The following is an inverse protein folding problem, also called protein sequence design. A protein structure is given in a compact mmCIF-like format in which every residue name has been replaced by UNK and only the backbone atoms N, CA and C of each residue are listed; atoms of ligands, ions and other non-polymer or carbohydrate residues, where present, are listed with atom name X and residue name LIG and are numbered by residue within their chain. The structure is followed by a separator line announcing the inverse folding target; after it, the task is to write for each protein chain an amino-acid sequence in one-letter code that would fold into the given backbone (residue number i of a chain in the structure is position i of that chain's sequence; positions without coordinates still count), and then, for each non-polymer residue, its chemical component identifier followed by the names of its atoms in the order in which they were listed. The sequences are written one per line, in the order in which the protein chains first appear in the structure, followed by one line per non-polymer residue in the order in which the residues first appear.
data_IF_765081490075
#
_entry.id   IF_765081490075
#
_cell.length_a   1.000
_cell.length_b   1.000
_cell.length_c   1.000
_cell.angle_alpha   90.00
_cell.angle_beta   90.00
_cell.angle_gamma   90.00
#
_symmetry.space_group_name_H-M   'P 1'
#
loop_
_entity.id
_entity.type
_entity.pdbx_description
1 polymer ?
#
# COMPACT_ATOMS: atom_id res chain seq x y z
N UNK A 1 11.33 21.90 9.69
CA UNK A 1 11.24 21.20 8.60
C UNK A 1 12.11 20.64 8.13
N UNK A 2 12.99 19.41 8.22
CA UNK A 2 12.01 18.03 8.43
C UNK A 2 12.41 16.70 7.34
N UNK A 3 13.53 16.49 7.99
CA UNK A 3 13.93 15.50 7.11
C UNK A 3 13.88 14.71 6.08
N UNK A 4 12.80 14.14 6.41
CA UNK A 4 11.44 13.45 5.14
C UNK A 4 11.16 14.01 4.17
N UNK A 5 10.97 15.45 4.39
CA UNK A 5 10.81 16.50 3.24
C UNK A 5 10.87 16.24 2.15
N UNK A 6 12.49 16.80 2.77
CA UNK A 6 13.90 16.84 1.39
C UNK A 6 14.15 15.64 0.92
N UNK A 7 13.93 14.40 1.49
CA UNK A 7 14.38 13.39 0.84
C UNK A 7 13.08 12.49 0.20
N UNK A 8 11.90 12.69 0.62
CA UNK A 8 10.80 12.09 0.05
C UNK A 8 10.29 12.78 -1.15
N UNK A 9 10.43 14.50 -1.19
CA UNK A 9 10.09 15.22 -2.42
C UNK A 9 8.72 15.03 -2.42
N UNK A 10 7.71 15.75 -3.28
CA UNK A 10 6.56 15.99 -3.25
C UNK A 10 5.24 15.03 -2.89
N UNK A 11 5.68 14.30 -3.04
CA UNK A 11 4.69 12.36 -2.56
C UNK A 11 5.17 11.98 -0.92
N UNK A 12 5.97 12.94 -0.64
CA UNK A 12 5.76 13.03 1.28
C UNK A 12 4.30 12.51 2.22
N UNK A 13 3.52 13.37 1.70
CA UNK A 13 2.33 13.82 2.08
C UNK A 13 1.61 11.77 2.06
N UNK A 14 1.96 11.44 0.64
CA UNK A 14 1.10 10.47 0.59
C UNK A 14 1.68 8.77 0.85
N UNK A 15 3.30 9.42 1.17
CA UNK A 15 3.97 8.34 2.13
C UNK A 15 3.38 8.58 3.93
N UNK A 16 3.19 9.43 4.39
CA UNK A 16 2.23 9.41 5.70
C UNK A 16 1.42 9.45 5.66
N UNK A 17 0.12 9.60 5.02
CA UNK A 17 -1.04 9.10 4.77
C UNK A 17 -1.49 7.16 4.58
N UNK A 18 -0.46 6.78 3.70
CA UNK A 18 -0.23 5.49 3.79
C UNK A 18 0.08 4.63 4.93
N UNK A 19 1.03 5.29 5.28
CA UNK A 19 1.55 4.55 6.89
C UNK A 19 0.70 4.88 7.61
N UNK A 20 -0.21 5.57 7.87
CA UNK A 20 -0.81 5.79 9.14
C UNK A 20 -2.43 5.10 8.79
N UNK A 21 -2.62 4.96 7.82
CA UNK A 21 -3.75 4.08 7.45
C UNK A 21 -3.42 2.57 7.73
N UNK A 22 -2.20 2.30 7.13
CA UNK A 22 -1.50 0.76 7.38
C UNK A 22 -1.21 0.27 8.93
N UNK A 23 -0.69 1.27 9.63
CA UNK A 23 -0.94 0.96 11.19
C UNK A 23 -2.26 0.90 11.87
N UNK A 24 -3.57 2.22 11.32
CA UNK A 24 -4.96 2.05 11.73
C UNK A 24 -5.23 0.87 11.46
N UNK A 25 -5.20 -0.07 10.04
CA UNK A 25 -5.55 -1.49 9.87
C UNK A 25 -5.16 -2.38 10.85
N UNK A 26 -4.01 -2.71 10.84
CA UNK A 26 -2.90 -3.18 12.08
C UNK A 26 -3.69 -3.13 13.44
N UNK A 27 -3.57 -1.82 13.76
CA UNK A 27 -4.52 -1.42 15.20
C UNK A 27 -5.77 -1.75 15.90
N UNK A 28 -6.66 -1.88 14.43
CA UNK A 28 -8.27 -2.38 14.32
C UNK A 28 -8.21 -4.15 14.49
N UNK A 29 -6.99 -4.58 13.43
CA UNK A 29 -6.89 -6.12 13.61
C UNK A 29 -6.44 -6.41 14.49
N UNK A 30 -5.48 -5.99 15.71
CA UNK A 30 -4.62 -6.39 16.87
C UNK A 30 -6.28 -6.16 17.67
N UNK A 31 -7.15 -5.44 17.57
CA UNK A 31 -8.70 -4.94 18.89
C UNK A 31 -9.51 -6.38 18.76
N UNK A 32 -9.31 -6.42 17.41
CA UNK A 32 -10.17 -7.79 16.65
C UNK A 32 -9.70 -9.12 17.39
N UNK A 33 -8.28 -9.29 17.16
CA UNK A 33 -7.74 -10.32 17.92
C UNK A 33 -8.15 -10.53 19.64
N UNK A 34 -7.81 -9.83 20.02
CA UNK A 34 -7.97 -9.34 21.39
C UNK A 34 -9.69 -10.02 22.07
N UNK A 35 -10.62 -9.96 21.49
CA UNK A 35 -11.88 -10.45 22.22
C UNK A 35 -12.19 -12.26 21.67
N UNK A 36 -11.06 -12.69 21.73
CA UNK A 36 -11.26 -14.30 21.91
C UNK A 36 -11.69 -15.19 20.66
N UNK A 37 -12.43 -14.30 19.89
CA UNK A 37 -13.05 -15.33 18.62
C UNK A 37 -13.16 -14.60 17.59
N UNK A 38 -11.93 -14.60 17.02
CA UNK A 38 -11.95 -13.99 15.71
C UNK A 38 -12.31 -15.12 14.56
N UNK A 39 -13.45 -14.05 13.59
CA UNK A 39 -13.92 -14.93 12.34
C UNK A 39 -13.15 -14.20 11.35
N UNK A 40 -13.34 -14.83 9.97
CA UNK A 40 -12.32 -14.44 9.38
C UNK A 40 -13.41 -13.00 8.12
N UNK A 41 -14.20 -12.82 8.62
CA UNK A 41 -14.74 -11.58 8.46
C UNK A 41 -14.58 -10.52 9.57
N UNK A 42 -13.71 -10.59 10.33
CA UNK A 42 -13.56 -9.65 11.55
C UNK A 42 -11.71 -9.08 11.07
N UNK A 43 -11.27 -10.21 10.04
CA UNK A 43 -10.11 -9.65 9.37
C UNK A 43 -10.01 -8.97 8.12
N UNK A 44 -10.78 -8.75 7.31
CA UNK A 44 -11.50 -8.06 6.33
C UNK A 44 -11.20 -6.81 6.43
N UNK A 45 -11.92 -6.32 7.15
CA UNK A 45 -11.79 -4.73 7.05
C UNK A 45 -10.28 -3.94 7.40
N UNK A 46 -9.91 -4.88 8.33
CA UNK A 46 -8.26 -4.92 8.73
C UNK A 46 -6.98 -5.07 7.79
N UNK A 47 -7.44 -5.64 7.27
CA UNK A 47 -6.80 -6.47 5.82
C UNK A 47 -6.56 -5.84 4.91
N UNK A 48 -7.71 -4.95 4.53
CA UNK A 48 -7.73 -3.72 3.71
C UNK A 48 -7.31 -2.89 3.42
N UNK A 49 -7.42 -2.03 4.95
CA UNK A 49 -7.02 -0.97 5.67
C UNK A 49 -5.43 -0.76 5.04
N UNK A 50 -4.69 -2.21 5.46
CA UNK A 50 -3.53 -2.48 5.52
C UNK A 50 -2.89 -2.59 4.08
N UNK A 51 -3.82 -3.08 3.35
CA UNK A 51 -3.44 -3.45 1.51
C UNK A 51 -3.30 -1.88 1.28
N UNK A 52 -4.47 -1.04 1.45
CA UNK A 52 -4.69 0.18 1.18
C UNK A 52 -3.28 1.10 1.38
N UNK A 53 -3.18 1.03 2.81
CA UNK A 53 -2.34 2.06 2.94
C UNK A 53 -0.94 2.17 2.52
N UNK A 54 -0.32 0.59 2.42
CA UNK A 54 0.92 -0.20 1.72
C UNK A 54 0.44 0.37 0.27
N UNK A 55 0.00 0.24 -0.22
CA UNK A 55 -0.11 1.00 -2.25
C UNK A 55 -0.08 2.26 -1.99
N UNK A 56 -0.90 2.95 -1.07
CA UNK A 56 -0.45 5.05 -0.77
C UNK A 56 1.04 4.76 -0.59
N UNK A 57 1.63 4.07 0.13
CA UNK A 57 2.87 4.74 0.86
C UNK A 57 3.92 3.98 -0.62
N UNK A 58 3.46 3.14 -1.40
CA UNK A 58 4.32 2.72 -2.66
C UNK A 58 4.13 3.79 -3.38
N UNK A 59 2.83 4.09 -3.42
CA UNK A 59 2.55 5.52 -4.70
C UNK A 59 3.48 6.42 -4.17
N UNK A 60 3.42 7.32 -3.12
CA UNK A 60 3.97 8.19 -2.61
C UNK A 60 5.37 8.11 -2.37
N UNK A 61 6.14 6.94 -2.31
CA UNK A 61 7.38 6.76 -2.61
C UNK A 61 8.03 6.54 -4.06
N UNK A 62 7.41 5.79 -5.00
CA UNK A 62 7.09 5.89 -6.37
C UNK A 62 7.18 7.14 -7.05
N UNK A 63 6.32 8.07 -6.77
CA UNK A 63 6.21 8.90 -7.45
C UNK A 63 6.37 10.40 -7.05
N UNK A 64 6.82 10.43 -5.29
CA UNK A 64 7.21 11.71 -4.53
C UNK A 64 8.33 12.51 -5.25
N UNK A 65 9.87 11.22 -5.64
CA UNK A 65 10.60 11.85 -5.45
C UNK A 65 11.32 12.84 -6.82
N UNK A 66 11.82 14.31 -7.14
CA UNK A 66 11.95 14.60 -8.25
C UNK A 66 12.72 14.41 -8.35
N UNK A 67 13.34 13.41 -8.88
CA UNK A 67 14.44 12.34 -9.69
C UNK A 67 13.88 12.45 -11.33
N UNK A 68 13.51 12.91 -12.23
CA UNK A 68 13.05 12.08 -13.35
C UNK A 68 13.36 11.26 -13.73
N UNK A 69 14.95 10.69 -13.60
CA UNK A 69 15.48 9.85 -14.33
C UNK A 69 15.10 8.26 -13.82
N UNK A 70 14.80 8.18 -12.71
CA UNK A 70 14.61 6.98 -12.01
C UNK A 70 12.69 6.90 -12.03
N UNK A 71 12.28 7.41 -12.41
CA UNK A 71 10.72 7.42 -11.97
C UNK A 71 9.65 6.48 -13.20
N UNK A 72 10.14 5.64 -14.04
CA UNK A 72 8.93 5.46 -15.21
C UNK A 72 8.95 4.20 -15.93
N UNK A 73 10.20 3.32 -15.48
CA UNK A 73 10.33 1.98 -16.21
C UNK A 73 10.25 0.89 -14.80
N UNK A 74 10.86 0.99 -13.58
CA UNK A 74 10.72 -0.35 -12.88
C UNK A 74 8.96 -0.58 -11.85
N UNK A 75 8.35 1.06 -12.10
CA UNK A 75 7.46 1.05 -11.01
C UNK A 75 5.99 0.13 -12.51
N UNK A 76 6.24 0.92 -13.40
CA UNK A 76 5.69 0.60 -15.08
C UNK A 76 5.72 -0.81 -15.14
N UNK A 77 6.35 -1.56 -14.96
CA UNK A 77 6.65 -2.96 -14.60
C UNK A 77 6.21 -3.66 -14.17
N UNK A 78 6.50 -3.40 -13.06
CA UNK A 78 6.16 -3.99 -11.65
C UNK A 78 4.43 -4.00 -11.73
N UNK A 79 3.86 -2.68 -12.16
CA UNK A 79 2.11 -2.96 -12.34
C UNK A 79 1.70 -3.96 -13.36
N UNK A 80 2.29 -3.32 -14.34
CA UNK A 80 1.98 -4.05 -15.72
C UNK A 80 2.31 -5.80 -15.35
N UNK A 81 3.29 -6.32 -14.51
CA UNK A 81 3.50 -7.82 -14.27
C UNK A 81 2.41 -7.90 -13.25
N UNK A 82 2.10 -7.24 -11.88
CA UNK A 82 1.14 -7.29 -11.29
C UNK A 82 -0.48 -7.49 -11.72
N UNK A 83 -0.37 -6.78 -12.83
CA UNK A 83 -2.10 -6.73 -13.39
C UNK A 83 -1.94 -7.71 -14.34
N UNK A 84 -0.86 -8.21 -14.59
CA UNK A 84 -0.71 -9.72 -15.30
C UNK A 84 -0.99 -11.15 -15.09
N UNK A 85 -0.38 -10.96 -13.46
CA UNK A 85 -0.48 -11.82 -12.36
C UNK A 85 -2.06 -11.74 -11.73
N UNK A 86 -2.63 -10.71 -12.16
CA UNK A 86 -3.97 -10.66 -11.33
C UNK A 86 -4.80 -11.13 -12.66
N UNK A 87 -4.83 -10.91 -13.92
CA UNK A 87 -5.41 -11.26 -14.84
C UNK A 87 -5.34 -12.98 -15.17
N UNK A 88 -3.83 -13.16 -14.95
CA UNK A 88 -4.10 -14.72 -14.70
C UNK A 88 -4.82 -15.45 -13.73
N UNK A 89 -4.73 -14.91 -12.21
CA UNK A 89 -5.83 -15.39 -11.31
C UNK A 89 -7.39 -15.14 -11.74
N UNK A 90 -7.52 -14.26 -12.12
CA UNK A 90 -9.00 -13.91 -12.60
C UNK A 90 -9.47 -14.70 -13.81
N UNK A 91 -8.48 -15.12 -14.91
CA UNK A 91 -8.64 -15.57 -16.25
C UNK A 91 -8.52 -17.54 -16.39
N UNK A 92 -8.79 -18.24 -15.77
CA UNK A 92 -8.92 -19.55 -15.72
C UNK A 92 -10.60 -20.38 -15.48
N UNK A 93 -11.17 -19.58 -16.57
CA UNK A 93 -12.76 -20.46 -17.29
C UNK A 93 -12.21 -20.15 -18.53
N UNK A 94 -12.25 -21.73 -18.95
CA UNK A 94 -12.10 -21.83 -20.17
C UNK A 94 -10.92 -21.29 -21.70
#
# INVERSE_FOLDING_TARGET
MGWIEENIGEGYQQVIIGVLLFIAGAAMGWLEAADDVMTAADVYIPSLLMLSGGMVTLLGISFGTDHEDDRTNDLMDAINELTTRMNSMLGEEE
#
